data_IF_276995380946
#
_entry.id   IF_276995380946
#
_cell.length_a   1.000
_cell.length_b   1.000
_cell.length_c   1.000
_cell.angle_alpha   90.00
_cell.angle_beta   90.00
_cell.angle_gamma   90.00
#
_symmetry.space_group_name_H-M   'P 1'
#
loop_
_entity.id
_entity.type
_entity.pdbx_description
1 polymer ?
#
# COMPACT_ATOMS: atom_id res chain seq x y z
N UNK A 1 -7.11 -18.09 2.51
CA UNK A 1 -5.59 -16.93 2.63
C UNK A 1 -5.00 -17.17 1.78
N UNK A 2 -5.07 -18.45 1.45
CA UNK A 2 -3.15 -18.83 0.70
C UNK A 2 -3.54 -18.94 -0.62
N UNK A 3 -4.68 -18.46 -1.50
CA UNK A 3 -5.45 -18.70 -2.79
C UNK A 3 -4.46 -17.57 -3.70
N UNK A 4 -4.22 -16.07 -2.34
CA UNK A 4 -3.59 -15.02 -2.71
C UNK A 4 -2.48 -15.29 -3.28
N UNK A 5 -1.09 -16.61 -2.75
CA UNK A 5 0.12 -16.82 -3.56
C UNK A 5 0.14 -17.27 -4.82
N UNK A 6 -1.14 -17.59 -5.68
CA UNK A 6 -0.93 -17.83 -6.87
C UNK A 6 -1.33 -16.67 -7.70
N UNK A 7 -1.26 -15.13 -7.34
CA UNK A 7 -1.68 -14.42 -7.89
C UNK A 7 -0.02 -13.81 -8.38
N UNK A 8 -0.18 -12.88 -9.41
CA UNK A 8 1.28 -12.45 -9.68
C UNK A 8 1.94 -11.21 -9.07
N UNK A 9 3.29 -10.98 -8.84
CA UNK A 9 3.40 -9.75 -8.70
C UNK A 9 3.85 -8.46 -9.79
N UNK A 10 3.22 -7.25 -9.38
CA UNK A 10 2.35 -7.04 -7.89
C UNK A 10 0.94 -7.17 -7.42
N UNK A 11 0.17 -7.29 -6.74
CA UNK A 11 -1.08 -7.73 -6.11
C UNK A 11 -1.33 -6.86 -4.96
N UNK A 12 -2.81 -6.01 -5.51
CA UNK A 12 -3.08 -5.28 -4.11
C UNK A 12 -4.27 -4.85 -4.63
N UNK A 13 -4.94 -4.28 -3.40
CA UNK A 13 -6.12 -3.57 -3.41
C UNK A 13 -6.12 -2.26 -4.02
N UNK A 14 -7.32 -1.66 -4.68
CA UNK A 14 -6.91 -0.43 -5.20
C UNK A 14 -7.43 0.31 -4.16
N UNK A 15 -6.78 1.36 -4.02
CA UNK A 15 -7.44 2.96 -3.47
C UNK A 15 -8.40 3.92 -4.18
N UNK A 16 -7.49 5.11 -4.63
CA UNK A 16 -8.01 6.06 -5.18
C UNK A 16 -7.44 5.50 -6.75
N UNK A 17 -8.28 6.01 -7.61
CA UNK A 17 -8.16 6.21 -9.19
C UNK A 17 -7.71 5.07 -9.82
N UNK A 18 -6.68 5.12 -9.61
CA UNK A 18 -5.26 4.17 -10.76
C UNK A 18 -4.52 3.38 -9.56
N UNK A 19 -4.14 4.38 -8.10
CA UNK A 19 -3.49 3.72 -7.18
C UNK A 19 -3.90 2.42 -6.43
N UNK A 20 -3.22 1.56 -5.92
CA UNK A 20 -3.02 0.89 -5.14
C UNK A 20 -2.66 1.26 -3.44
N UNK A 21 -3.60 0.82 -2.70
CA UNK A 21 -3.61 0.63 -1.38
C UNK A 21 -2.02 -0.26 -0.80
N UNK A 22 -1.20 0.07 0.01
CA UNK A 22 0.07 -0.43 0.22
C UNK A 22 0.31 -1.48 0.78
N UNK A 23 -0.73 -1.15 2.02
CA UNK A 23 -0.90 -1.59 2.56
C UNK A 23 -1.24 -3.34 3.28
N UNK A 24 -1.57 -3.89 1.98
CA UNK A 24 -1.66 -5.21 2.05
C UNK A 24 -0.76 -5.62 0.26
N UNK A 25 -0.22 -6.24 0.09
CA UNK A 25 0.11 -6.82 -1.08
C UNK A 25 0.66 -8.09 -1.29
N UNK A 26 0.76 -8.60 -2.20
CA UNK A 26 1.51 -9.56 -3.09
C UNK A 26 3.08 -9.34 -3.63
N UNK A 27 4.05 -9.91 -3.39
CA UNK A 27 4.99 -9.72 -4.28
C UNK A 27 5.50 -10.79 -3.67
N UNK A 28 7.10 -10.93 -4.66
CA UNK A 28 7.97 -11.18 -4.74
C UNK A 28 8.97 -11.10 -4.28
N UNK A 29 9.82 -12.01 -3.27
CA UNK A 29 11.16 -11.42 -2.77
C UNK A 29 12.24 -11.39 -3.50
N UNK A 30 12.87 -10.23 -3.91
CA UNK A 30 13.66 -10.12 -4.82
C UNK A 30 14.57 -9.07 -4.52
N UNK A 31 16.01 -9.33 -4.88
CA UNK A 31 17.43 -8.59 -4.00
C UNK A 31 17.46 -7.36 -5.25
N UNK A 32 17.42 -8.28 -6.61
CA UNK A 32 17.52 -7.10 -8.11
C UNK A 32 16.22 -5.99 -7.79
N UNK A 33 15.45 -6.51 -7.80
CA UNK A 33 13.99 -5.39 -7.59
C UNK A 33 14.44 -4.64 -5.88
N UNK A 34 14.61 -5.50 -4.93
CA UNK A 34 15.21 -4.32 -3.68
C UNK A 34 15.99 -3.43 -4.24
N UNK A 35 17.11 -3.43 -4.72
CA UNK A 35 18.63 -2.70 -4.78
C UNK A 35 17.97 -1.84 -6.07
N UNK A 36 16.92 -1.79 -6.73
CA UNK A 36 16.52 -0.88 -8.12
C UNK A 36 15.69 -0.25 -7.41
N UNK A 37 14.89 -0.62 -5.88
CA UNK A 37 13.82 0.53 -5.47
C UNK A 37 14.98 1.39 -5.19
N UNK A 38 15.90 0.93 -4.02
CA UNK A 38 16.48 1.68 -3.54
C UNK A 38 17.84 2.73 -4.44
N UNK A 39 17.63 2.51 -5.43
CA UNK A 39 18.39 3.46 -6.10
C UNK A 39 17.09 4.16 -6.70
N UNK A 40 16.08 4.29 -7.09
CA UNK A 40 15.25 5.01 -7.16
C UNK A 40 14.52 5.72 -6.06
N UNK A 41 14.60 5.15 -4.77
CA UNK A 41 14.36 5.93 -3.50
C UNK A 41 15.26 7.90 -3.86
N UNK A 42 16.21 7.61 -4.47
CA UNK A 42 16.90 9.09 -4.28
C UNK A 42 16.30 10.02 -5.68
N UNK A 43 15.56 9.37 -6.39
CA UNK A 43 14.79 10.08 -7.87
C UNK A 43 13.60 10.08 -7.53
N UNK A 44 12.85 9.29 -7.20
CA UNK A 44 11.51 8.99 -7.20
C UNK A 44 10.99 9.80 -5.99
N UNK A 45 10.16 10.61 -5.89
CA UNK A 45 9.51 11.86 -4.76
C UNK A 45 8.46 10.70 -4.72
N UNK A 46 8.05 10.50 -3.14
CA UNK A 46 6.64 9.67 -2.60
C UNK A 46 5.53 11.10 -2.75
N UNK A 47 4.68 11.21 -3.48
CA UNK A 47 3.52 12.00 -3.77
C UNK A 47 2.94 12.65 -2.77
N UNK A 48 2.94 11.17 -1.40
CA UNK A 48 2.50 11.54 -0.01
C UNK A 48 3.04 11.44 1.04
N UNK A 49 4.58 11.37 0.75
CA UNK A 49 5.27 11.21 2.01
C UNK A 49 5.44 10.05 2.57
N UNK A 50 4.92 9.11 1.85
CA UNK A 50 5.20 7.67 3.07
C UNK A 50 5.69 6.70 1.74
N UNK A 51 5.70 5.36 2.07
CA UNK A 51 5.82 4.30 1.43
C UNK A 51 4.56 3.94 0.48
N UNK A 52 3.59 3.96 0.25
CA UNK A 52 2.27 4.06 -0.60
C UNK A 52 2.75 4.66 -1.97
N UNK A 53 3.06 6.14 -1.47
CA UNK A 53 2.98 7.19 -2.77
C UNK A 53 4.55 6.71 -3.28
N UNK A 54 5.80 6.30 -2.84
CA UNK A 54 6.70 5.82 -3.55
C UNK A 54 6.31 4.86 -3.92
N UNK A 55 5.68 3.32 -3.43
CA UNK A 55 5.57 2.23 -4.19
C UNK A 55 4.51 2.27 -6.01
N UNK A 56 3.51 3.40 -5.41
CA UNK A 56 2.75 3.75 -6.50
C UNK A 56 3.47 4.26 -7.62
N UNK A 57 4.61 4.96 -7.44
CA UNK A 57 5.41 5.15 -8.54
C UNK A 57 6.44 4.49 -8.71
N UNK A 58 7.21 3.27 -8.54
CA UNK A 58 7.54 2.29 -8.38
C UNK A 58 7.03 1.27 -9.32
N UNK A 59 5.88 0.92 -8.95
CA UNK A 59 4.86 0.06 -9.89
C UNK A 59 3.74 0.91 -10.22
N UNK A 60 3.76 0.65 -12.17
CA UNK A 60 2.94 1.51 -12.82
C UNK A 60 1.73 0.32 -13.16
N UNK A 61 2.16 -0.61 -13.27
CA UNK A 61 1.15 -2.09 -13.28
C UNK A 61 1.28 -2.86 -12.35
N UNK A 62 0.41 -3.22 -12.00
CA UNK A 62 -0.15 -4.04 -10.77
C UNK A 62 -1.32 -5.13 -10.91
N UNK A 63 -1.89 -5.78 -10.49
CA UNK A 63 -2.91 -6.64 -11.02
C UNK A 63 -3.79 -6.72 -9.29
N UNK A 64 -5.41 -6.60 -9.63
CA UNK A 64 -6.20 -5.87 -8.40
C UNK A 64 -6.61 -6.80 -7.92
N UNK A 65 -6.53 -6.76 -6.47
CA UNK A 65 -7.28 -7.58 -5.15
C UNK A 65 -8.90 -7.21 -4.96
N UNK A 66 -9.81 -7.72 -4.34
CA UNK A 66 -10.68 -7.40 -4.05
C UNK A 66 -10.27 -6.40 -2.39
N UNK A 67 -11.27 -5.44 -2.83
CA UNK A 67 -11.07 -4.16 -1.96
C UNK A 67 -11.33 -4.81 -0.34
N UNK A 68 -12.34 -5.72 -0.32
CA UNK A 68 -12.52 -6.22 0.84
C UNK A 68 -11.57 -7.18 2.10
N UNK A 69 -10.38 -7.06 1.43
CA UNK A 69 -8.88 -7.64 1.53
C UNK A 69 -7.86 -6.46 2.22
N UNK A 70 -8.49 -5.19 2.27
CA UNK A 70 -7.63 -4.45 2.49
C UNK A 70 -8.53 -3.05 2.79
N UNK A 71 -9.38 -3.34 3.51
CA UNK A 71 -10.50 -2.05 4.28
C UNK A 71 -9.89 -1.09 5.18
N UNK A 72 -9.50 0.55 4.24
CA UNK A 72 -9.01 1.54 4.81
C UNK A 72 -9.92 1.50 6.08
N UNK A 73 -9.52 1.71 6.95
CA UNK A 73 -9.68 1.84 8.31
C UNK A 73 -9.59 3.52 9.01
N UNK A 74 -11.18 3.87 8.32
CA UNK A 74 -11.04 5.67 8.97
C UNK A 74 -11.47 5.46 10.90
N UNK A 75 -10.25 5.74 11.50
CA UNK A 75 -10.88 6.02 12.76
C UNK A 75 -11.39 7.77 12.75
N UNK A 76 -12.66 8.27 13.09
CA UNK A 76 -13.30 9.15 13.39
C UNK A 76 -12.53 9.74 14.72
N UNK A 77 -11.65 10.68 14.66
CA UNK A 77 -11.27 11.30 16.15
C UNK A 77 -12.30 12.07 16.63
N UNK A 78 -13.57 11.49 16.72
CA UNK A 78 -14.71 12.12 16.88
C UNK A 78 -15.65 11.62 18.12
N UNK A 79 -14.66 10.72 19.12
CA UNK A 79 -15.54 10.60 20.25
C UNK A 79 -14.58 10.39 21.13
N UNK A 80 -14.17 11.69 21.31
CA UNK A 80 -13.42 12.52 22.78
C UNK A 80 -14.97 12.07 23.44
N UNK A 81 -14.84 11.45 24.36
CA UNK A 81 -15.29 10.93 25.65
C UNK A 81 -15.56 12.18 26.60
N UNK A 82 -16.62 12.53 26.57
CA UNK A 82 -16.95 13.81 28.01
C UNK A 82 -16.29 13.41 29.54
N UNK A 83 -16.22 12.00 29.77
CA UNK A 83 -15.82 11.85 31.34
C UNK A 83 -14.23 11.26 32.02
N UNK A 84 -13.46 12.19 31.09
CA UNK A 84 -11.98 12.54 31.87
C UNK A 84 -11.99 13.56 32.04
N UNK A 85 -12.84 14.33 33.26
CA UNK A 85 -12.51 15.06 34.59
C UNK A 85 -12.00 14.53 35.26
N UNK A 86 -10.25 14.42 35.77
CA UNK A 86 -9.69 14.05 36.91
C UNK A 86 -8.17 14.48 36.62
#
# INVERSE_FOLDING_TARGET
>A
MDIFFAYPQLSASPNDKVLFNSGIMVIEPSRCLFEDMMAKSKKLRSYNGGDQGFLNEVFTWWHWLPVTLNYLKIFNNGEENPDHQM
#
